data_IF_638192128533
#
_entry.id   IF_638192128533
#
_cell.length_a   1.000
_cell.length_b   1.000
_cell.length_c   1.000
_cell.angle_alpha   90.00
_cell.angle_beta   90.00
_cell.angle_gamma   90.00
#
_symmetry.space_group_name_H-M   'P 1'
#
loop_
_entity.id
_entity.type
_entity.pdbx_description
1 polymer ?
#
# COMPACT_ATOMS: atom_id res chain seq x y z
N UNK A 1 45.16 -0.67 39.32
CA UNK A 1 43.91 -2.29 38.88
C UNK A 1 42.55 -1.90 38.92
N UNK A 2 42.25 -1.71 37.57
CA UNK A 2 40.66 -1.74 37.28
C UNK A 2 40.67 -1.94 36.17
N UNK A 3 40.62 -3.59 35.76
CA UNK A 3 40.30 -3.66 33.95
C UNK A 3 38.68 -3.32 33.64
N UNK A 4 38.73 -3.18 32.77
CA UNK A 4 37.74 -2.96 31.51
C UNK A 4 37.56 -3.92 30.81
N UNK A 5 36.32 -4.83 30.95
CA UNK A 5 36.18 -5.69 30.15
C UNK A 5 35.09 -5.58 28.98
N UNK A 6 35.54 -5.21 27.83
CA UNK A 6 35.19 -5.24 26.60
C UNK A 6 34.05 -6.39 25.85
N UNK A 7 33.32 -6.31 25.94
CA UNK A 7 32.32 -7.80 25.72
C UNK A 7 32.24 -7.43 24.29
N UNK A 8 33.12 -8.11 23.35
CA UNK A 8 32.38 -8.51 22.02
C UNK A 8 31.48 -9.11 22.05
N UNK A 9 30.01 -8.42 20.72
CA UNK A 9 29.06 -9.14 20.36
C UNK A 9 29.31 -10.16 18.99
N UNK A 10 28.63 -11.32 19.10
CA UNK A 10 29.12 -12.37 18.23
C UNK A 10 28.33 -12.03 16.70
N UNK A 11 29.55 -12.10 15.74
CA UNK A 11 29.31 -12.28 14.45
C UNK A 11 28.95 -13.50 14.19
N UNK A 12 27.69 -13.15 13.94
CA UNK A 12 26.23 -14.29 13.13
C UNK A 12 26.80 -14.86 11.31
N UNK A 13 28.05 -15.48 11.49
CA UNK A 13 27.92 -15.79 10.08
C UNK A 13 27.01 -16.63 9.17
N UNK A 14 26.14 -15.85 8.32
CA UNK A 14 24.52 -17.08 7.97
C UNK A 14 25.33 -18.01 6.67
N UNK A 15 25.92 -18.82 6.75
CA UNK A 15 25.77 -20.19 5.55
C UNK A 15 24.76 -20.54 5.42
N UNK A 16 24.01 -19.94 3.81
CA UNK A 16 23.35 -20.70 3.28
C UNK A 16 23.73 -21.64 2.69
N UNK A 17 23.46 -23.11 2.45
CA UNK A 17 23.65 -23.82 1.85
C UNK A 17 22.98 -23.65 0.08
N UNK A 18 24.23 -23.54 -0.45
CA UNK A 18 24.17 -24.22 -2.34
C UNK A 18 23.33 -24.93 -2.16
N UNK A 19 22.17 -24.95 -2.77
CA UNK A 19 21.30 -25.92 -3.39
C UNK A 19 21.53 -25.76 -4.68
N UNK A 20 22.48 -27.29 -4.84
CA UNK A 20 22.47 -27.76 -6.14
C UNK A 20 21.30 -27.75 -7.37
N UNK A 21 21.68 -27.30 -8.53
CA UNK A 21 20.99 -27.58 -9.77
C UNK A 21 20.62 -29.45 -9.90
N UNK A 22 19.79 -29.87 -10.02
CA UNK A 22 19.90 -31.17 -10.65
C UNK A 22 18.97 -30.66 -11.85
N UNK A 23 19.27 -31.34 -12.98
CA UNK A 23 19.02 -31.01 -14.17
C UNK A 23 17.84 -32.18 -14.42
N UNK A 24 16.43 -31.82 -15.14
CA UNK A 24 15.37 -32.63 -16.12
C UNK A 24 15.94 -33.06 -17.30
N UNK A 25 16.58 -34.09 -17.47
CA UNK A 25 16.69 -34.65 -18.90
C UNK A 25 15.50 -34.77 -19.80
N UNK A 26 14.97 -34.77 -21.00
CA UNK A 26 13.25 -34.93 -21.02
C UNK A 26 13.60 -36.77 -21.58
N UNK A 27 12.22 -37.39 -21.18
CA UNK A 27 11.98 -38.99 -21.66
C UNK A 27 11.14 -38.47 -23.12
N UNK A 28 11.38 -38.36 -24.30
CA UNK A 28 10.95 -38.79 -24.99
C UNK A 28 10.36 -40.34 -25.57
N UNK A 29 8.87 -40.59 -25.36
CA UNK A 29 8.15 -41.84 -26.28
C UNK A 29 7.10 -41.36 -26.84
N UNK A 30 6.88 -42.53 -27.86
CA UNK A 30 6.16 -41.88 -29.29
C UNK A 30 4.69 -42.05 -29.31
N UNK A 31 4.30 -41.98 -30.27
CA UNK A 31 3.47 -41.99 -30.95
C UNK A 31 2.25 -43.19 -30.63
N UNK A 32 0.96 -43.23 -30.52
CA UNK A 32 -0.13 -43.97 -30.98
C UNK A 32 -1.08 -43.36 -31.51
N UNK A 33 -2.11 -43.27 -32.96
CA UNK A 33 -3.01 -43.04 -33.08
C UNK A 33 -4.60 -43.54 -32.31
N UNK A 34 -5.63 -42.46 -32.51
CA UNK A 34 -6.29 -43.36 -33.12
C UNK A 34 -7.73 -42.31 -33.22
N UNK A 35 -8.59 -42.54 -34.27
CA UNK A 35 -9.85 -41.53 -34.43
C UNK A 35 -10.41 -40.44 -33.69
N UNK A 36 -10.67 -39.35 -34.44
CA UNK A 36 -12.33 -39.14 -34.92
C UNK A 36 -13.04 -38.24 -34.06
N UNK A 37 -12.92 -37.11 -34.63
CA UNK A 37 -13.77 -35.93 -34.12
C UNK A 37 -14.43 -34.68 -34.86
N UNK A 38 -15.51 -35.23 -35.59
CA UNK A 38 -16.46 -34.58 -36.61
C UNK A 38 -16.34 -33.10 -36.39
N UNK A 39 -15.81 -32.20 -37.34
CA UNK A 39 -16.34 -30.86 -37.23
C UNK A 39 -17.50 -30.58 -37.88
N UNK A 40 -17.93 -29.69 -37.09
CA UNK A 40 -19.77 -29.54 -37.23
C UNK A 40 -18.96 -27.96 -37.17
N UNK A 41 -19.22 -27.53 -38.63
CA UNK A 41 -19.22 -25.95 -39.02
C UNK A 41 -20.35 -24.92 -38.30
N UNK A 42 -20.21 -24.21 -37.93
CA UNK A 42 -20.98 -23.27 -37.23
C UNK A 42 -21.61 -22.72 -38.20
N UNK A 43 -23.07 -22.09 -37.91
CA UNK A 43 -23.31 -21.30 -39.27
C UNK A 43 -22.58 -19.96 -39.41
N UNK A 44 -23.01 -19.04 -40.43
CA UNK A 44 -22.36 -17.74 -40.44
C UNK A 44 -23.71 -16.80 -39.54
N UNK A 45 -22.53 -15.80 -39.19
CA UNK A 45 -23.06 -14.92 -38.16
C UNK A 45 -24.33 -13.62 -39.55
N UNK A 46 -25.79 -14.02 -39.10
CA UNK A 46 -26.67 -12.94 -39.91
C UNK A 46 -25.72 -11.46 -39.27
N UNK A 47 -25.94 -10.67 -40.54
CA UNK A 47 -25.57 -9.21 -40.73
C UNK A 47 -27.00 -8.76 -40.09
N UNK A 48 -26.48 -8.18 -39.03
CA UNK A 48 -27.31 -7.26 -38.37
C UNK A 48 -27.43 -5.73 -39.21
N UNK A 49 -28.68 -5.59 -39.64
CA UNK A 49 -28.99 -4.31 -40.59
C UNK A 49 -28.54 -2.82 -39.81
N UNK A 50 -28.47 -1.84 -40.47
CA UNK A 50 -27.98 -0.88 -39.69
C UNK A 50 -28.84 0.14 -39.40
N UNK A 51 -28.81 0.77 -38.23
CA UNK A 51 -29.60 1.85 -37.06
C UNK A 51 -29.40 2.52 -37.70
N UNK A 52 -30.49 3.42 -38.26
CA UNK A 52 -30.24 4.37 -38.64
C UNK A 52 -30.30 5.55 -37.62
N UNK A 53 -29.17 6.41 -38.00
CA UNK A 53 -28.90 7.75 -37.00
C UNK A 53 -30.45 8.60 -37.51
N UNK A 54 -31.02 8.79 -36.79
CA UNK A 54 -31.74 10.04 -36.26
C UNK A 54 -30.87 11.39 -36.05
N UNK A 55 -30.71 12.50 -37.16
CA UNK A 55 -30.43 13.69 -36.52
C UNK A 55 -31.14 14.04 -35.46
N UNK A 56 -30.69 14.13 -34.72
CA UNK A 56 -31.75 15.23 -33.52
C UNK A 56 -30.93 16.64 -33.40
N UNK A 57 -31.36 17.67 -33.73
CA UNK A 57 -30.76 19.22 -34.15
C UNK A 57 -30.74 19.47 -32.46
N UNK A 58 -29.77 20.49 -32.08
CA UNK A 58 -29.34 21.07 -30.61
C UNK A 58 -30.29 22.03 -30.50
N UNK A 59 -30.74 22.83 -29.46
CA UNK A 59 -31.47 24.01 -29.49
C UNK A 59 -30.39 25.12 -29.58
N UNK A 60 -30.34 25.98 -29.91
CA UNK A 60 -29.44 27.28 -30.18
C UNK A 60 -29.46 27.59 -28.99
N UNK A 61 -27.99 28.06 -27.74
CA UNK A 61 -28.30 28.65 -26.74
C UNK A 61 -27.24 29.98 -26.95
N UNK A 62 -28.57 31.14 -26.82
CA UNK A 62 -28.55 32.50 -27.40
C UNK A 62 -26.74 32.74 -26.53
N UNK A 63 -25.95 33.54 -26.77
CA UNK A 63 -24.85 33.88 -26.14
C UNK A 63 -25.14 35.47 -26.26
N UNK A 64 -25.39 36.22 -24.34
CA UNK A 64 -25.04 37.48 -24.55
C UNK A 64 -23.76 38.11 -24.06
N UNK A 65 -23.11 38.81 -24.90
CA UNK A 65 -21.52 39.80 -24.44
C UNK A 65 -21.89 40.86 -23.25
N UNK A 66 -21.26 40.29 -22.12
CA UNK A 66 -20.62 41.72 -21.45
C UNK A 66 -19.25 40.86 -20.65
N UNK A 67 -18.27 41.59 -21.67
CA UNK A 67 -17.56 42.63 -21.65
C UNK A 67 -17.55 43.08 -19.82
N UNK A 68 -15.97 42.69 -19.54
CA UNK A 68 -15.31 43.80 -18.47
C UNK A 68 -13.82 43.14 -18.19
N UNK A 69 -12.93 44.42 -18.66
CA UNK A 69 -11.79 44.15 -18.45
C UNK A 69 -11.11 44.70 -17.27
N UNK A 70 -9.36 44.32 -16.62
CA UNK A 70 -8.54 44.68 -16.27
C UNK A 70 -9.27 44.52 -14.36
N UNK A 71 -8.08 43.40 -14.08
CA UNK A 71 -7.16 44.17 -12.81
C UNK A 71 -5.99 42.88 -12.73
N UNK A 72 -4.69 43.59 -12.79
CA UNK A 72 -3.46 42.06 -12.42
C UNK A 72 -3.27 42.28 -10.48
N UNK A 73 -3.60 41.33 -10.29
CA UNK A 73 -2.72 40.98 -9.06
C UNK A 73 -1.33 40.58 -9.13
N UNK A 74 -0.54 41.31 -9.09
CA UNK A 74 1.12 41.23 -8.90
C UNK A 74 1.01 41.31 -7.43
N UNK A 75 1.11 40.55 -6.64
CA UNK A 75 2.32 40.70 -5.34
C UNK A 75 3.33 39.69 -5.20
N UNK A 76 4.15 39.92 -4.79
CA UNK A 76 5.19 39.29 -4.54
C UNK A 76 5.13 38.85 -2.84
N UNK A 77 5.70 37.24 -2.65
CA UNK A 77 5.81 37.27 -1.53
C UNK A 77 6.60 37.25 -0.93
N UNK A 78 7.39 38.14 -0.06
CA UNK A 78 8.63 38.54 0.74
C UNK A 78 8.94 37.59 2.13
N UNK A 79 9.76 36.99 1.55
CA UNK A 79 10.30 35.52 2.54
C UNK A 79 11.31 36.80 3.79
N UNK A 80 10.88 36.62 4.71
CA UNK A 80 11.60 37.45 6.05
C UNK A 80 12.15 36.24 6.54
N UNK A 81 13.40 36.27 6.13
CA UNK A 81 14.28 35.53 6.98
C UNK A 81 14.85 36.62 8.69
N UNK A 82 14.41 35.77 9.19
CA UNK A 82 14.49 35.92 10.71
C UNK A 82 16.07 35.75 11.11
N UNK A 83 16.69 36.27 11.32
CA UNK A 83 18.47 36.27 11.74
C UNK A 83 18.32 35.98 13.10
N UNK A 84 18.45 34.86 13.78
CA UNK A 84 18.88 34.69 15.16
C UNK A 84 19.79 35.55 15.19
N UNK A 85 20.32 36.44 16.68
CA UNK A 85 20.67 37.33 17.50
C UNK A 85 21.25 36.27 18.68
N UNK A 86 22.38 35.82 19.22
CA UNK A 86 23.08 35.77 20.75
C UNK A 86 22.38 36.43 21.67
N UNK A 87 21.88 35.77 22.66
CA UNK A 87 22.02 36.28 24.15
C UNK A 87 22.66 35.60 24.88
N UNK A 88 23.77 35.74 25.05
CA UNK A 88 24.56 35.18 25.97
C UNK A 88 23.97 35.95 27.89
N UNK A 89 23.45 35.39 28.84
CA UNK A 89 23.29 35.69 29.87
C UNK A 89 23.55 34.91 31.12
N UNK A 90 24.45 35.36 32.24
CA UNK A 90 25.37 34.57 33.03
C UNK A 90 24.70 35.12 34.55
N UNK A 91 24.20 33.72 34.99
CA UNK A 91 23.79 33.27 36.05
C UNK A 91 23.63 34.24 37.58
N UNK A 92 22.28 33.91 37.80
CA UNK A 92 22.61 34.50 39.43
C UNK A 92 21.81 33.14 39.98
N UNK A 93 21.94 32.73 41.30
CA UNK A 93 21.59 31.53 42.30
C UNK A 93 19.91 32.75 43.35
N UNK A 94 18.97 31.97 43.24
CA UNK A 94 18.49 32.53 44.37
C UNK A 94 16.76 31.86 43.98
N UNK A 95 16.08 31.44 44.79
CA UNK A 95 15.42 31.50 45.63
C UNK A 95 14.27 29.65 45.09
N UNK A 96 13.65 28.68 45.29
CA UNK A 96 12.89 28.18 46.50
C UNK A 96 11.22 28.75 46.16
N UNK A 97 10.53 28.77 45.02
CA UNK A 97 9.15 28.75 44.82
C UNK A 97 8.90 27.93 43.97
N UNK A 98 7.76 27.21 44.64
CA UNK A 98 6.89 25.79 43.96
C UNK A 98 6.18 26.16 42.77
N UNK A 99 6.87 25.92 41.95
CA UNK A 99 5.98 26.17 40.63
C UNK A 99 4.94 24.75 40.59
N UNK A 100 4.02 25.78 39.76
CA UNK A 100 2.58 25.09 39.91
C UNK A 100 2.87 24.01 38.12
N UNK A 101 2.90 22.76 38.43
CA UNK A 101 3.38 21.83 37.20
C UNK A 101 2.58 21.91 36.02
N UNK A 102 3.14 22.62 35.43
CA UNK A 102 2.38 23.07 33.70
C UNK A 102 2.69 21.76 32.95
N UNK A 103 1.13 21.55 32.59
CA UNK A 103 0.80 20.70 31.79
C UNK A 103 0.77 19.13 32.00
N UNK A 104 0.22 18.52 33.04
CA UNK A 104 -0.34 17.57 32.66
C UNK A 104 -1.39 17.52 31.61
N UNK A 105 -0.67 17.62 30.29
CA UNK A 105 -1.35 17.22 28.83
C UNK A 105 -2.04 15.62 29.20
N UNK A 106 -3.67 15.88 29.24
CA UNK A 106 -4.05 14.54 29.36
C UNK A 106 -3.87 14.17 27.98
N UNK A 107 -3.36 13.45 27.32
CA UNK A 107 -2.90 12.47 26.66
C UNK A 107 -4.64 11.92 26.38
N UNK A 108 -5.51 12.39 25.78
CA UNK A 108 -6.37 12.17 25.09
C UNK A 108 -6.16 10.88 24.79
N UNK A 109 -6.32 10.05 25.09
CA UNK A 109 -6.17 8.55 24.33
C UNK A 109 -7.28 8.02 23.51
N UNK A 110 -6.83 9.24 22.19
CA UNK A 110 -8.02 8.70 21.19
C UNK A 110 -7.89 7.23 21.06
N UNK A 111 -7.97 6.28 21.37
CA UNK A 111 -8.25 4.89 21.25
C UNK A 111 -9.01 4.59 21.73
N UNK A 112 -9.82 5.57 22.70
CA UNK A 112 -11.53 5.01 23.42
C UNK A 112 -12.27 5.16 22.97
N UNK A 113 -12.93 5.12 21.44
CA UNK A 113 -14.26 4.83 21.20
C UNK A 113 -14.18 3.22 21.47
N UNK A 114 -14.90 2.59 22.28
CA UNK A 114 -15.04 1.11 22.68
C UNK A 114 -16.08 0.97 21.27
N UNK A 115 -15.97 0.53 20.25
CA UNK A 115 -16.50 0.54 19.25
C UNK A 115 -16.63 -1.01 19.34
N UNK A 116 -18.21 -1.75 19.83
CA UNK A 116 -17.52 -3.26 19.91
C UNK A 116 -17.21 -3.93 18.95
N UNK A 117 -16.00 -4.94 19.40
CA UNK A 117 -15.14 -5.73 18.45
C UNK A 117 -15.85 -6.51 17.91
N UNK A 118 -15.86 -6.40 16.14
CA UNK A 118 -16.66 -7.51 15.53
C UNK A 118 -16.62 -8.77 16.31
N UNK A 119 -17.56 -9.14 15.82
CA UNK A 119 -17.65 -11.15 16.86
C UNK A 119 -18.16 -11.96 15.13
N UNK A 120 -18.05 -11.50 13.99
CA UNK A 120 -17.89 -12.23 12.86
C UNK A 120 -17.09 -11.09 11.98
N UNK A 121 -16.53 -11.84 11.06
CA UNK A 121 -15.82 -11.08 9.69
C UNK A 121 -16.44 -10.35 9.39
N UNK A 122 -15.63 -9.18 8.81
CA UNK A 122 -16.29 -8.22 8.22
C UNK A 122 -15.63 -7.76 6.60
N UNK A 123 -16.39 -7.59 6.08
CA UNK A 123 -15.96 -7.73 4.54
C UNK A 123 -16.19 -6.15 4.21
N UNK A 124 -14.84 -5.70 4.11
CA UNK A 124 -14.73 -4.54 3.07
C UNK A 124 -14.40 -4.39 1.93
N UNK A 125 -15.03 -3.26 1.47
CA UNK A 125 -14.72 -2.42 0.00
C UNK A 125 -14.13 -1.08 -0.43
N UNK A 126 -12.75 -1.58 -0.82
CA UNK A 126 -12.35 -0.39 -1.89
C UNK A 126 -12.68 0.50 -3.10
N UNK A 127 -13.89 1.27 -2.43
CA UNK A 127 -14.13 2.33 -3.58
C UNK A 127 -13.25 3.33 -3.78
N UNK A 128 -13.25 3.68 -5.06
CA UNK A 128 -12.71 5.01 -5.56
C UNK A 128 -13.44 6.33 -5.39
N UNK A 129 -12.78 7.44 -4.83
CA UNK A 129 -13.45 8.72 -4.39
C UNK A 129 -12.59 9.40 -5.47
N UNK A 130 -12.81 10.26 -6.34
CA UNK A 130 -11.97 11.16 -7.18
C UNK A 130 -10.60 10.61 -8.24
N UNK A 131 -10.00 11.09 -8.45
CA UNK A 131 -9.10 10.68 -9.17
C UNK A 131 -8.03 10.20 -8.61
N UNK A 132 -7.38 10.14 -7.33
CA UNK A 132 -6.16 9.88 -6.74
C UNK A 132 -6.62 9.26 -5.29
N UNK A 133 -7.87 9.18 -5.31
CA UNK A 133 -8.32 9.13 -3.80
C UNK A 133 -8.93 7.25 -3.82
N UNK A 134 -9.42 6.87 -2.47
CA UNK A 134 -10.59 5.85 -2.28
C UNK A 134 -10.86 5.50 -0.98
N UNK A 135 -12.43 4.99 -0.75
CA UNK A 135 -12.08 4.61 0.64
C UNK A 135 -12.49 3.35 1.20
N UNK A 136 -12.37 3.17 2.19
CA UNK A 136 -12.23 1.69 2.47
C UNK A 136 -13.73 1.60 3.55
N UNK A 137 -14.82 1.13 2.34
CA UNK A 137 -16.40 1.06 3.48
C UNK A 137 -16.31 -0.40 4.08
N UNK A 138 -17.14 -0.02 4.67
CA UNK A 138 -17.67 -1.40 5.75
C UNK A 138 -18.92 -1.69 4.83
N UNK A 139 -19.43 -2.89 5.03
CA UNK A 139 -20.45 -3.67 4.06
C UNK A 139 -21.45 -2.19 4.80
N UNK A 140 -23.24 -2.20 3.91
CA UNK A 140 -24.00 -1.40 4.59
C UNK A 140 -24.95 -1.98 5.83
N UNK A 141 -24.71 -3.68 6.16
CA UNK A 141 -25.09 -3.97 7.15
C UNK A 141 -24.87 -3.95 8.40
N UNK A 142 -23.60 -3.15 8.22
CA UNK A 142 -22.47 -3.36 9.96
C UNK A 142 -23.42 -2.06 10.65
N UNK A 143 -23.13 -2.10 11.73
CA UNK A 143 -23.80 -1.10 12.74
C UNK A 143 -23.71 0.32 12.28
N UNK A 144 -21.82 0.17 12.03
CA UNK A 144 -21.46 1.37 11.66
C UNK A 144 -20.82 1.26 10.00
N UNK A 145 -21.65 2.39 9.12
CA UNK A 145 -21.65 2.05 8.10
C UNK A 145 -20.54 2.88 7.53
N UNK A 146 -19.58 3.67 8.23
CA UNK A 146 -19.12 5.10 7.86
C UNK A 146 -17.57 4.47 7.66
N UNK A 147 -16.90 5.14 6.48
CA UNK A 147 -15.72 4.49 6.14
C UNK A 147 -14.69 4.65 7.09
N UNK A 148 -13.85 3.28 7.08
CA UNK A 148 -12.74 3.14 7.95
C UNK A 148 -11.37 3.59 7.50
N UNK A 149 -11.26 3.87 6.61
CA UNK A 149 -9.84 4.63 6.22
C UNK A 149 -10.45 5.54 4.46
N UNK A 150 -9.83 6.43 4.49
CA UNK A 150 -9.48 7.57 3.50
C UNK A 150 -8.19 7.41 3.31
N UNK A 151 -8.13 6.81 1.95
CA UNK A 151 -6.49 6.27 1.18
C UNK A 151 -6.46 7.36 0.19
N UNK A 152 -5.31 8.22 -0.25
CA UNK A 152 -4.63 9.06 -0.99
C UNK A 152 -3.55 8.62 -1.85
N UNK A 153 -3.53 8.71 -3.37
CA UNK A 153 -1.82 8.19 -4.11
C UNK A 153 -1.69 9.29 -4.65
N UNK A 154 -0.75 10.55 -4.07
CA UNK A 154 0.01 11.36 -4.68
C UNK A 154 1.36 11.06 -5.12
N UNK A 155 1.60 11.81 -6.99
CA UNK A 155 2.64 11.18 -7.59
C UNK A 155 3.70 12.26 -7.12
N UNK A 156 5.06 11.67 -6.95
CA UNK A 156 6.13 12.77 -6.29
C UNK A 156 6.11 13.59 -7.94
N UNK A 157 6.01 14.82 -7.77
CA UNK A 157 6.50 16.13 -8.70
C UNK A 157 8.14 15.85 -8.93
N UNK A 158 8.70 15.52 -8.26
CA UNK A 158 10.68 15.20 -8.01
C UNK A 158 10.88 13.96 -8.93
N UNK A 159 10.20 13.09 -8.95
CA UNK A 159 10.17 11.47 -9.23
C UNK A 159 8.86 11.00 -9.96
N UNK A 160 8.98 11.06 -11.06
CA UNK A 160 7.37 11.27 -11.47
C UNK A 160 7.17 9.37 -11.67
N UNK A 161 8.19 8.96 -11.60
CA UNK A 161 7.67 7.27 -11.51
C UNK A 161 7.45 6.93 -10.10
N UNK A 162 7.39 7.33 -9.14
CA UNK A 162 7.17 7.32 -7.69
C UNK A 162 6.09 7.84 -7.63
N UNK A 163 5.46 7.33 -6.54
CA UNK A 163 3.91 7.71 -5.80
C UNK A 163 4.04 7.28 -4.85
N UNK A 164 3.31 8.42 -3.84
CA UNK A 164 3.28 8.70 -2.23
C UNK A 164 1.89 7.88 -2.30
N UNK A 165 1.40 6.76 -1.27
CA UNK A 165 0.19 6.65 -0.67
C UNK A 165 0.22 6.90 0.82
N UNK A 166 -0.72 7.57 1.20
CA UNK A 166 -0.97 7.93 2.49
C UNK A 166 -2.04 7.60 2.97
N UNK A 167 -2.33 6.95 4.16
CA UNK A 167 -3.77 6.25 4.62
C UNK A 167 -4.07 7.17 5.91
N UNK A 168 -5.39 7.38 6.01
CA UNK A 168 -6.21 8.28 7.16
C UNK A 168 -7.19 7.42 7.87
N UNK A 169 -7.49 7.49 8.99
CA UNK A 169 -8.97 7.02 9.42
C UNK A 169 -9.99 8.14 9.19
N UNK A 170 -10.78 7.04 8.74
CA UNK A 170 -12.38 7.77 8.43
C UNK A 170 -12.09 7.89 7.06
N UNK A 171 -13.25 9.11 6.70
CA UNK A 171 -13.57 9.56 5.48
C UNK A 171 -13.01 10.43 4.86
N UNK A 172 -11.95 11.52 5.66
CA UNK A 172 -11.08 12.25 4.81
C UNK A 172 -9.79 12.89 5.10
N UNK A 173 -8.74 13.55 4.66
CA UNK A 173 -7.82 13.74 4.82
C UNK A 173 -7.46 14.38 5.93
N UNK A 174 -8.41 15.50 6.53
CA UNK A 174 -8.05 15.74 7.80
C UNK A 174 -8.34 14.73 9.21
N UNK A 175 -8.66 13.64 9.07
CA UNK A 175 -8.68 12.75 10.14
C UNK A 175 -7.27 12.58 10.43
N UNK A 176 -7.28 11.25 11.15
CA UNK A 176 -5.66 11.14 12.05
C UNK A 176 -5.14 10.82 10.92
N UNK A 177 -3.78 10.34 10.59
CA UNK A 177 -2.81 9.97 9.65
C UNK A 177 -2.34 8.72 10.39
N UNK A 178 -2.53 7.38 9.28
CA UNK A 178 -2.49 6.28 9.93
C UNK A 178 -0.80 5.47 9.81
N UNK A 179 -0.43 6.16 8.59
CA UNK A 179 0.68 6.17 8.09
C UNK A 179 0.67 6.07 6.48
N UNK A 180 1.93 6.20 5.96
CA UNK A 180 2.04 6.66 4.21
C UNK A 180 3.70 5.38 3.75
N UNK A 181 3.31 5.31 2.38
CA UNK A 181 4.38 4.31 1.81
C UNK A 181 4.83 5.13 0.40
N UNK A 182 6.12 5.39 -0.16
CA UNK A 182 6.57 5.79 -1.00
C UNK A 182 6.82 4.75 -1.92
N UNK A 183 6.47 4.56 -3.36
CA UNK A 183 6.90 3.50 -3.86
C UNK A 183 6.92 3.75 -5.21
N UNK A 184 8.06 3.39 -5.92
CA UNK A 184 8.72 3.82 -7.85
C UNK A 184 8.83 2.64 -7.81
N UNK A 185 8.45 2.85 -9.71
CA UNK A 185 8.84 1.68 -10.21
C UNK A 185 10.17 0.74 -10.58
N UNK A 186 11.15 1.65 -10.51
CA UNK A 186 12.50 1.68 -10.47
C UNK A 186 13.45 1.29 -9.67
N UNK A 187 12.58 0.63 -8.60
CA UNK A 187 13.21 0.29 -7.67
C UNK A 187 13.49 1.47 -6.26
N UNK A 188 13.85 2.49 -7.40
CA UNK A 188 14.01 4.30 -6.28
C UNK A 188 13.49 4.07 -4.70
N UNK A 189 14.13 5.28 -3.90
CA UNK A 189 13.64 5.08 -2.57
C UNK A 189 12.23 4.49 -2.00
N UNK A 190 11.72 3.63 -1.66
CA UNK A 190 10.91 3.45 -0.93
C UNK A 190 10.46 3.25 0.37
N UNK A 191 10.55 4.17 1.11
CA UNK A 191 10.17 4.72 2.50
C UNK A 191 8.76 4.05 2.81
N UNK A 192 8.63 3.74 4.53
CA UNK A 192 7.50 3.69 4.96
C UNK A 192 7.60 4.69 6.42
N UNK A 193 6.43 5.13 6.90
CA UNK A 193 5.92 5.58 7.51
C UNK A 193 4.94 5.69 8.62
N UNK A 194 4.55 4.81 9.75
CA UNK A 194 3.79 4.75 10.26
C UNK A 194 3.14 5.97 11.28
N UNK A 195 1.75 6.05 11.95
CA UNK A 195 2.03 6.84 13.13
C UNK A 195 2.93 6.54 14.19
N UNK A 196 3.23 7.74 14.92
CA UNK A 196 4.76 7.28 15.90
C UNK A 196 5.60 6.34 15.76
N UNK A 197 5.65 6.09 14.53
CA UNK A 197 7.14 5.37 14.42
C UNK A 197 8.03 6.13 13.26
N UNK A 198 9.87 6.25 13.32
CA UNK A 198 10.57 6.02 12.94
C UNK A 198 10.14 6.31 11.03
N UNK A 199 10.33 7.00 10.07
CA UNK A 199 10.56 6.35 8.64
C UNK A 199 11.67 5.61 8.22
N UNK A 200 11.27 4.45 7.77
CA UNK A 200 12.21 3.16 7.54
C UNK A 200 11.84 2.90 6.06
N UNK A 201 12.89 1.89 5.90
CA UNK A 201 13.01 1.49 3.86
C UNK A 201 12.04 0.40 3.80
N UNK A 202 10.85 0.47 2.89
CA UNK A 202 10.10 -0.59 2.35
C UNK A 202 10.95 -2.11 2.41
N UNK A 203 11.60 -2.27 2.01
CA UNK A 203 12.38 -3.46 1.64
C UNK A 203 13.05 -3.79 3.21
N UNK A 204 12.96 -2.98 3.67
CA UNK A 204 13.21 -3.73 5.25
C UNK A 204 12.27 -3.77 5.83
N UNK A 205 10.95 -3.68 5.55
CA UNK A 205 9.73 -3.73 6.50
C UNK A 205 8.50 -5.03 5.68
N UNK A 206 8.91 -4.72 3.86
CA UNK A 206 8.07 -5.80 3.36
C UNK A 206 9.01 -6.79 2.25
N UNK A 207 9.28 -8.00 3.09
CA UNK A 207 10.13 -8.94 2.67
C UNK A 207 9.41 -9.70 1.33
N UNK A 208 9.64 -10.20 0.60
CA UNK A 208 9.57 -11.51 -0.67
C UNK A 208 9.89 -12.46 0.02
N UNK A 209 9.00 -13.59 0.41
CA UNK A 209 9.99 -15.00 0.46
C UNK A 209 9.49 -15.85 -0.41
N UNK A 210 10.21 -16.73 -0.34
CA UNK A 210 9.84 -17.84 -1.41
C UNK A 210 10.23 -17.50 -3.29
N UNK A 211 9.33 -18.18 -3.65
CA UNK A 211 9.15 -18.40 -5.29
C UNK A 211 9.64 -16.73 -6.15
N UNK A 212 10.41 -16.94 -6.96
CA UNK A 212 10.78 -15.97 -8.34
C UNK A 212 9.46 -15.29 -9.38
N UNK A 213 8.17 -16.07 -8.72
CA UNK A 213 6.77 -15.65 -9.72
C UNK A 213 6.59 -14.19 -8.82
N UNK A 214 6.16 -13.68 -9.54
CA UNK A 214 5.09 -12.29 -9.56
C UNK A 214 4.04 -12.34 -8.47
N UNK A 215 3.66 -13.68 -7.76
CA UNK A 215 2.61 -13.92 -7.23
C UNK A 215 3.67 -14.58 -6.23
N UNK A 216 3.56 -14.70 -4.75
CA UNK A 216 5.00 -14.87 -3.58
C UNK A 216 4.00 -15.09 -2.04
N UNK A 217 4.87 -15.60 -1.72
CA UNK A 217 4.30 -14.95 0.12
C UNK A 217 5.13 -13.43 0.43
N UNK A 218 4.49 -13.00 1.29
CA UNK A 218 5.33 -11.81 1.40
C UNK A 218 5.03 -11.32 3.36
N UNK A 219 5.93 -11.33 3.65
CA UNK A 219 6.30 -11.43 5.02
C UNK A 219 6.32 -9.46 5.20
N UNK A 220 5.32 -9.06 6.40
CA UNK A 220 5.48 -7.82 6.66
C UNK A 220 5.85 -7.80 8.50
N UNK A 221 6.44 -6.54 8.58
CA UNK A 221 7.48 -6.31 10.19
C UNK A 221 6.75 -5.40 10.39
N UNK A 222 6.52 -5.18 11.53
CA UNK A 222 6.21 -4.09 12.41
C UNK A 222 7.75 -2.77 12.01
N UNK A 223 8.71 -3.10 12.31
CA UNK A 223 9.72 -2.35 12.72
C UNK A 223 11.38 -3.42 11.68
N UNK A 224 12.24 -3.00 10.91
CA UNK A 224 13.32 -3.81 10.28
C UNK A 224 13.92 -4.28 11.43
N UNK A 225 14.05 -3.95 12.69
CA UNK A 225 15.09 -4.07 13.68
C UNK A 225 14.46 -5.41 14.91
N UNK A 226 13.72 -5.94 14.51
CA UNK A 226 13.25 -6.60 15.80
C UNK A 226 12.16 -7.04 15.46
N UNK A 227 12.25 -8.90 15.65
CA UNK A 227 11.28 -10.03 15.81
C UNK A 227 10.47 -10.86 14.92
N UNK A 228 9.96 -11.83 14.91
CA UNK A 228 9.37 -12.16 13.43
C UNK A 228 8.26 -11.04 12.76
N UNK A 229 8.02 -11.74 11.29
CA UNK A 229 7.38 -10.24 10.73
C UNK A 229 5.86 -10.98 11.37
N UNK A 230 5.41 -9.43 11.38
CA UNK A 230 3.30 -9.58 12.35
C UNK A 230 2.79 -9.99 11.29
N UNK A 231 2.90 -9.56 9.62
CA UNK A 231 2.15 -10.39 9.16
C UNK A 231 2.68 -10.89 8.08
N UNK A 232 2.12 -12.34 7.28
CA UNK A 232 2.76 -12.59 6.16
C UNK A 232 1.07 -12.97 5.61
N UNK A 233 1.54 -12.89 3.98
CA UNK A 233 0.49 -13.24 2.90
C UNK A 233 0.92 -13.96 2.07
N UNK A 234 -0.08 -14.98 1.85
CA UNK A 234 0.16 -15.69 0.60
C UNK A 234 -0.80 -14.79 -0.23
N UNK A 235 -0.17 -14.56 -1.40
CA UNK A 235 -0.36 -14.31 -2.97
C UNK A 235 -0.31 -15.05 -3.69
N UNK A 236 -0.40 -16.67 -3.85
CA UNK A 236 -0.29 -17.43 -4.79
C UNK A 236 -1.71 -18.07 -5.10
N UNK A 237 -2.50 -17.35 -4.17
CA UNK A 237 -4.18 -17.99 -4.22
C UNK A 237 -4.86 -17.15 -3.93
N UNK A 238 -5.79 -17.10 -4.80
CA UNK A 238 -6.85 -16.07 -4.62
C UNK A 238 -8.29 -16.43 -3.69
N UNK A 239 -8.76 -15.42 -2.53
CA UNK A 239 -8.27 -14.63 -1.77
C UNK A 239 -6.44 -14.93 -1.86
N UNK A 240 -6.35 -13.22 -1.40
CA UNK A 240 -5.09 -13.39 -1.13
C UNK A 240 -5.19 -14.33 0.53
N UNK A 241 -4.49 -14.41 1.48
CA UNK A 241 -4.49 -14.97 2.74
C UNK A 241 -3.68 -14.23 3.66
N UNK A 242 -4.13 -13.52 4.51
CA UNK A 242 -3.14 -12.78 5.67
C UNK A 242 -2.99 -13.73 6.80
N UNK A 243 -1.79 -14.55 7.34
CA UNK A 243 -1.73 -14.78 8.77
C UNK A 243 -1.05 -14.28 9.77
N UNK A 244 -1.25 -14.45 10.80
CA UNK A 244 -0.19 -13.86 12.01
C UNK A 244 0.29 -15.38 12.74
N UNK A 245 1.56 -14.98 13.16
CA UNK A 245 2.00 -16.15 13.87
C UNK A 245 2.67 -15.66 15.07
N UNK A 246 2.24 -16.41 16.77
CA UNK A 246 2.20 -16.00 17.96
C UNK A 246 4.34 -15.67 17.76
N UNK A 247 4.56 -14.44 18.76
CA UNK A 247 5.94 -14.31 18.76
C UNK A 247 6.86 -15.58 18.92
N UNK A 248 5.96 -16.23 20.45
CA UNK A 248 7.15 -17.32 21.12
C UNK A 248 6.93 -18.44 20.06
N UNK A 249 5.93 -18.92 18.87
CA UNK A 249 5.79 -20.15 18.15
C UNK A 249 6.63 -19.95 16.61
N UNK A 250 7.99 -21.13 16.71
CA UNK A 250 8.53 -20.99 15.42
C UNK A 250 7.61 -21.91 15.15
N UNK A 251 6.84 -22.14 14.98
CA UNK A 251 5.60 -23.66 14.54
C UNK A 251 4.61 -22.65 13.48
N UNK A 252 4.94 -22.79 12.10
CA UNK A 252 3.83 -22.48 11.26
C UNK A 252 3.01 -22.72 11.60
N UNK A 253 2.34 -23.72 12.09
CA UNK A 253 0.83 -24.39 12.23
C UNK A 253 0.07 -23.54 13.24
N UNK A 254 1.45 -22.80 13.88
CA UNK A 254 0.07 -22.21 14.79
C UNK A 254 -0.35 -20.72 14.36
N UNK A 255 -0.03 -21.06 13.13
CA UNK A 255 -0.56 -19.68 12.49
C UNK A 255 -1.77 -19.72 12.62
N UNK A 256 -2.53 -17.88 12.43
CA UNK A 256 -3.92 -18.18 12.67
C UNK A 256 -4.08 -16.91 11.04
N UNK A 257 -5.20 -17.61 10.71
CA UNK A 257 -5.78 -16.52 9.38
C UNK A 257 -6.39 -15.09 10.05
N UNK A 258 -6.26 -14.12 9.33
CA UNK A 258 -6.76 -12.61 9.88
C UNK A 258 -7.12 -11.81 8.78
N UNK A 259 -6.83 -12.09 7.88
CA UNK A 259 -7.63 -11.37 6.34
C UNK A 259 -7.13 -12.06 5.25
N UNK A 260 -8.58 -11.65 4.48
CA UNK A 260 -8.48 -12.26 2.83
C UNK A 260 -8.58 -11.34 2.02
N UNK A 261 -7.96 -10.87 1.10
CA UNK A 261 -7.72 -9.98 -0.03
C UNK A 261 -8.11 -10.34 -1.18
N UNK A 262 -9.66 -10.06 -2.16
CA UNK A 262 -9.79 -10.12 -3.65
C UNK A 262 -8.78 -8.93 -4.24
N UNK A 263 -8.18 -9.13 -4.92
CA UNK A 263 -7.85 -7.96 -6.27
C UNK A 263 -8.71 -7.69 -6.94
N UNK A 264 -8.49 -6.79 -7.55
CA UNK A 264 -9.44 -6.38 -9.05
C UNK A 264 -9.31 -7.36 -9.88
N UNK A 265 -8.09 -7.86 -10.19
CA UNK A 265 -7.45 -8.78 -10.95
C UNK A 265 -7.92 -10.35 -11.43
N UNK A 266 -8.92 -10.86 -9.98
CA UNK A 266 -8.84 -11.94 -10.11
C UNK A 266 -9.82 -12.34 -11.18
N UNK A 267 -10.41 -12.20 -12.11
CA UNK A 267 -11.38 -12.79 -12.81
C UNK A 267 -11.22 -12.07 -14.37
N UNK A 268 -10.70 -12.20 -14.90
CA UNK A 268 -10.95 -11.95 -16.58
C UNK A 268 -12.80 -11.53 -16.90
N UNK A 269 -13.33 -12.24 -17.16
CA UNK A 269 -14.66 -12.06 -16.92
C UNK A 269 -15.80 -11.28 -16.81
N UNK A 270 -15.30 -11.09 -15.37
CA UNK A 270 -16.54 -9.88 -15.22
C UNK A 270 -15.84 -8.49 -15.00
N UNK A 271 -16.63 -7.72 -15.76
CA UNK A 271 -15.40 -6.84 -15.66
C UNK A 271 -15.52 -5.69 -14.38
N UNK A 272 -16.15 -5.88 -13.09
CA UNK A 272 -16.78 -4.75 -12.31
C UNK A 272 -16.88 -5.08 -11.14
N UNK A 273 -15.53 -6.06 -10.63
CA UNK A 273 -15.37 -6.01 -8.84
C UNK A 273 -14.39 -5.38 -8.33
N UNK A 274 -15.25 -4.18 -7.36
CA UNK A 274 -14.13 -3.43 -6.29
C UNK A 274 -12.92 -4.63 -5.71
N UNK A 275 -12.06 -4.30 -5.27
CA UNK A 275 -10.89 -4.80 -4.10
C UNK A 275 -12.12 -5.09 -3.09
N UNK A 276 -11.67 -6.24 -2.34
CA UNK A 276 -12.47 -6.95 -0.90
C UNK A 276 -11.11 -7.13 -0.33
N UNK A 277 -11.67 -6.64 1.04
CA UNK A 277 -10.44 -7.15 1.97
C UNK A 277 -11.50 -7.70 3.45
N UNK A 278 -11.55 -8.69 3.72
CA UNK A 278 -11.99 -9.32 4.91
C UNK A 278 -11.10 -9.73 5.99
N UNK A 279 -11.46 -9.44 7.17
CA UNK A 279 -11.02 -9.32 8.42
C UNK A 279 -11.80 -9.98 9.39
N UNK A 280 -10.89 -10.80 10.07
CA UNK A 280 -11.78 -11.36 10.96
C UNK A 280 -11.52 -10.89 12.80
N UNK A 281 -12.39 -11.25 13.50
CA UNK A 281 -12.02 -10.48 14.81
C UNK A 281 -10.80 -10.32 15.44
N UNK A 282 -10.26 -11.40 14.96
CA UNK A 282 -8.32 -11.47 15.68
C UNK A 282 -7.51 -9.84 15.03
N UNK A 283 -7.98 -10.62 13.95
CA UNK A 283 -7.43 -9.20 12.82
C UNK A 283 -7.69 -7.66 13.23
N UNK A 284 -8.84 -7.37 13.66
CA UNK A 284 -9.25 -6.04 14.08
C UNK A 284 -8.32 -5.28 14.86
N UNK A 285 -7.34 -5.75 15.37
CA UNK A 285 -6.44 -5.47 16.80
C UNK A 285 -4.83 -4.74 15.69
N UNK A 286 -4.78 -5.56 14.55
CA UNK A 286 -3.64 -5.23 13.09
C UNK A 286 -4.15 -4.77 12.29
N UNK A 287 -5.62 -4.08 12.38
CA UNK A 287 -6.32 -3.61 10.68
C UNK A 287 -5.62 -2.44 10.10
N UNK A 288 -5.07 -1.37 11.18
CA UNK A 288 -4.13 -0.47 10.29
C UNK A 288 -2.63 -1.30 9.41
N UNK A 289 -2.42 -2.31 9.98
CA UNK A 289 -1.11 -3.07 9.27
C UNK A 289 -1.60 -3.89 8.26
N UNK A 290 -2.78 -4.40 8.71
CA UNK A 290 -3.31 -5.12 7.13
C UNK A 290 -3.46 -4.43 5.76
N UNK A 291 -4.15 -3.07 6.54
CA UNK A 291 -4.58 -2.21 5.29
C UNK A 291 -3.24 -1.63 4.68
N UNK A 292 -2.06 -0.69 4.83
CA UNK A 292 -0.80 -1.14 4.98
C UNK A 292 -0.19 -1.92 4.24
N UNK A 293 -0.14 -3.35 4.27
CA UNK A 293 0.57 -4.45 4.06
C UNK A 293 0.37 -4.36 2.77
N UNK A 294 -1.12 -4.97 2.63
CA UNK A 294 -1.99 -5.11 1.14
C UNK A 294 -1.89 -3.98 -0.07
N UNK A 295 -1.82 -2.89 0.35
CA UNK A 295 -1.63 -1.47 0.17
C UNK A 295 -0.34 -2.06 -1.16
N UNK A 296 0.74 -2.12 0.01
CA UNK A 296 2.09 -1.63 -0.71
C UNK A 296 2.38 -3.34 -1.42
N UNK A 297 1.74 -4.28 -0.91
CA UNK A 297 1.66 -5.90 -1.46
C UNK A 297 1.45 -5.58 -3.36
N UNK A 298 0.10 -5.38 -3.02
CA UNK A 298 -0.78 -5.03 -4.32
C UNK A 298 -0.29 -4.19 -5.97
N UNK A 299 0.52 -3.04 -5.04
CA UNK A 299 1.64 -2.12 -5.93
C UNK A 299 2.41 -2.81 -6.16
N UNK A 300 3.33 -3.66 -5.46
CA UNK A 300 4.48 -4.27 -5.65
C UNK A 300 3.98 -5.36 -6.63
N UNK A 301 3.23 -5.77 -6.85
CA UNK A 301 2.53 -6.97 -8.24
C UNK A 301 2.16 -6.57 -9.09
N UNK A 302 1.82 -5.57 -9.12
CA UNK A 302 0.91 -4.64 -10.52
C UNK A 302 2.05 -3.87 -10.62
N UNK A 303 3.26 -3.29 -9.77
CA UNK A 303 4.67 -3.06 -10.95
C UNK A 303 5.53 -3.63 -11.24
N UNK A 304 6.02 -3.31 -12.81
CA UNK A 304 6.61 -4.54 -13.61
C UNK A 304 7.86 -4.63 -12.80
N UNK A 305 8.16 -5.51 -12.61
CA UNK A 305 9.20 -6.35 -11.81
C UNK A 305 11.00 -6.62 -12.86
N UNK A 306 10.48 -6.29 -14.30
CA UNK A 306 12.11 -6.45 -15.06
C UNK A 306 12.06 -5.67 -15.86
N UNK A 307 12.07 -4.12 -16.28
CA UNK A 307 12.38 -3.13 -16.46
C UNK A 307 13.18 -2.58 -16.15
N UNK A 308 14.52 -2.56 -16.80
CA UNK A 308 15.85 -1.29 -17.13
C UNK A 308 15.02 -0.40 -17.35
N UNK A 309 15.81 0.92 -16.85
CA UNK A 309 14.99 2.05 -16.83
C UNK A 309 14.95 2.31 -18.48
N UNK A 310 16.30 1.75 -19.26
CA UNK A 310 16.27 2.06 -20.39
C UNK A 310 15.24 1.22 -21.09
N UNK A 311 14.50 0.28 -20.69
CA UNK A 311 13.47 -0.20 -21.46
C UNK A 311 12.15 0.42 -20.85
N UNK A 312 11.81 1.12 -20.28
CA UNK A 312 10.48 1.89 -19.89
C UNK A 312 10.53 3.21 -20.57
N UNK A 313 12.07 4.05 -21.11
CA UNK A 313 12.23 5.36 -21.54
C UNK A 313 12.36 5.10 -23.19
N UNK A 314 12.55 3.96 -23.60
CA UNK A 314 12.90 3.68 -25.21
C UNK A 314 14.17 4.94 -25.53
N UNK A 315 15.42 4.89 -24.41
CA UNK A 315 16.62 4.96 -24.63
C UNK A 315 17.35 4.25 -26.01
N UNK A 316 16.81 4.57 -27.29
CA UNK A 316 17.57 4.07 -28.31
C UNK A 316 18.70 4.83 -27.82
N UNK A 317 20.04 4.11 -27.83
CA UNK A 317 21.32 4.44 -27.67
C UNK A 317 21.37 5.59 -29.01
N UNK A 318 20.68 7.21 -28.52
CA UNK A 318 21.67 8.02 -29.43
C UNK A 318 23.41 8.38 -29.08
N UNK A 319 23.81 7.62 -30.07
CA UNK A 319 25.52 7.92 -30.25
C UNK A 319 25.15 9.75 -30.20
N UNK A 320 26.17 9.97 -29.57
CA UNK A 320 26.65 11.51 -29.54
C UNK A 320 27.57 11.20 -29.21
#
# INVERSE_FOLDING_TARGET
MSESVYSEAPSYHSRYPESDDEDPSPLLTPLAAHHGETTSIPPPLARLAPVSRVPGTPPAVESTPDSNPGAPFTSPVEIRTSTSSDIRTRGEAGESGRRPDPTSVQRISHFGNLRARPTKNVEFTFSPVGTNAMLLLPPPEEQDARPRYYITVIQNCFMPLSHITTIYRGASDSAPRVGEFEMGILGSPCHRQMENQPAERLMDVLEKKGSKTKNGKWAWYRRAESGPPRLFWNCNVVPFICITVPPDSNDIDSSTTIAWFTPRHAKKEVPTTLCRLQVTPSGQTLFDDIVMSILAIERRILTPYNFTAESLFNYSSLEL
#
